data_IF_564669311905
#
_entry.id   IF_564669311905
#
_cell.length_a   1.000
_cell.length_b   1.000
_cell.length_c   1.000
_cell.angle_alpha   90.00
_cell.angle_beta   90.00
_cell.angle_gamma   90.00
#
_symmetry.space_group_name_H-M   'P 1'
#
loop_
_entity.id
_entity.type
_entity.pdbx_description
1 polymer ?
#
# COMPACT_ATOMS: atom_id res chain seq x y z
N UNK A 1 -13.57 15.26 -21.10
CA UNK A 1 -12.91 14.11 -20.82
C UNK A 1 -14.47 12.96 -20.85
N UNK A 2 -14.14 11.12 -21.73
CA UNK A 2 -15.20 10.38 -21.23
C UNK A 2 -14.84 10.04 -19.81
N UNK A 3 -15.69 9.45 -19.17
CA UNK A 3 -15.95 8.89 -18.06
C UNK A 3 -14.52 7.72 -17.92
N UNK A 4 -14.54 6.94 -19.22
CA UNK A 4 -13.95 6.11 -19.13
C UNK A 4 -12.33 6.19 -18.82
N UNK A 5 -11.99 7.68 -19.86
CA UNK A 5 -10.92 7.85 -19.56
C UNK A 5 -10.55 8.47 -18.41
N UNK A 6 -11.14 9.06 -17.17
CA UNK A 6 -11.11 9.44 -15.94
C UNK A 6 -10.43 7.98 -15.18
N UNK A 7 -11.29 6.71 -15.16
CA UNK A 7 -11.53 5.74 -14.46
C UNK A 7 -10.04 4.91 -14.87
N UNK A 8 -9.70 5.11 -16.22
CA UNK A 8 -8.62 4.29 -17.07
C UNK A 8 -7.59 5.63 -16.07
N UNK A 9 -6.92 6.36 -15.90
CA UNK A 9 -6.70 7.20 -15.69
C UNK A 9 -6.04 7.24 -14.09
N UNK A 10 -7.97 6.87 -12.97
CA UNK A 10 -6.96 6.73 -12.21
C UNK A 10 -6.55 5.00 -11.48
N UNK A 11 -7.08 4.45 -12.08
CA UNK A 11 -6.57 2.47 -12.48
C UNK A 11 -4.47 2.76 -12.41
N UNK A 12 -4.61 3.56 -13.40
CA UNK A 12 -3.35 3.26 -14.09
C UNK A 12 -2.09 4.41 -13.29
N UNK A 13 -2.63 5.42 -12.98
CA UNK A 13 -1.05 6.65 -12.64
C UNK A 13 -0.51 6.09 -11.45
N UNK A 14 -1.12 5.44 -10.01
CA UNK A 14 -0.78 4.99 -9.19
C UNK A 14 0.63 4.39 -9.31
N UNK A 15 0.11 2.78 -10.13
CA UNK A 15 1.45 2.22 -10.82
C UNK A 15 2.50 3.12 -11.87
N UNK A 16 2.40 3.63 -12.57
CA UNK A 16 2.85 4.71 -13.19
C UNK A 16 3.97 5.68 -12.37
N UNK A 17 3.14 6.60 -11.34
CA UNK A 17 4.31 7.04 -10.26
C UNK A 17 4.51 6.22 -9.19
N UNK A 18 4.58 4.90 -9.41
CA UNK A 18 5.67 3.96 -8.12
C UNK A 18 6.74 3.47 -9.05
N UNK A 19 6.63 3.31 -10.52
CA UNK A 19 7.20 2.66 -11.27
C UNK A 19 8.10 4.04 -11.88
N UNK A 20 7.87 5.04 -11.75
CA UNK A 20 8.59 6.48 -12.17
C UNK A 20 9.40 6.86 -10.73
N UNK A 21 9.03 6.19 -9.49
CA UNK A 21 10.03 6.70 -8.48
C UNK A 21 11.08 6.02 -8.46
N UNK A 22 10.77 4.66 -9.05
CA UNK A 22 11.89 3.58 -9.13
C UNK A 22 13.23 4.35 -10.31
N UNK A 23 13.20 4.93 -10.95
CA UNK A 23 13.57 5.40 -11.93
C UNK A 23 15.43 5.57 -11.19
N UNK A 24 15.47 6.56 -10.24
CA UNK A 24 16.83 6.58 -8.98
C UNK A 24 17.49 5.23 -9.29
N UNK A 25 17.01 4.37 -8.89
CA UNK A 25 17.84 3.48 -8.17
C UNK A 25 18.62 2.80 -9.75
N UNK A 26 18.59 3.11 -11.06
CA UNK A 26 19.28 2.56 -11.82
C UNK A 26 21.07 3.75 -11.61
N UNK A 27 20.59 5.29 -11.05
CA UNK A 27 21.68 5.47 -10.87
C UNK A 27 22.24 5.43 -9.47
N UNK A 28 21.71 4.87 -8.34
CA UNK A 28 22.00 5.38 -7.42
C UNK A 28 21.98 3.98 -6.60
N UNK A 29 23.58 3.46 -6.43
CA UNK A 29 23.66 1.79 -5.71
C UNK A 29 23.84 1.60 -4.54
N UNK A 30 23.50 2.76 -3.47
CA UNK A 30 23.47 2.80 -2.35
C UNK A 30 22.82 4.05 -1.44
N UNK A 31 21.63 3.66 -1.20
CA UNK A 31 21.20 4.86 -0.11
C UNK A 31 21.26 5.24 1.29
N UNK A 32 21.56 6.38 2.37
CA UNK A 32 21.87 6.01 3.21
C UNK A 32 20.63 6.10 4.09
N UNK A 33 21.13 5.14 5.56
CA UNK A 33 19.81 4.75 6.17
C UNK A 33 18.56 6.25 6.27
N UNK A 34 19.86 7.02 7.00
CA UNK A 34 18.76 8.57 7.25
C UNK A 34 17.95 9.12 5.71
N UNK A 35 18.46 8.93 4.48
CA UNK A 35 17.89 9.21 3.65
C UNK A 35 16.18 7.93 3.29
N UNK A 36 16.72 7.05 3.53
CA UNK A 36 15.80 5.81 3.30
C UNK A 36 14.83 6.41 4.77
N UNK A 37 14.66 6.53 5.88
CA UNK A 37 14.21 6.61 6.93
C UNK A 37 13.18 8.26 6.72
N UNK A 38 13.95 8.93 5.98
CA UNK A 38 12.94 10.17 5.46
C UNK A 38 12.42 10.01 4.45
N UNK A 39 12.42 9.78 3.65
CA UNK A 39 11.26 8.92 2.36
C UNK A 39 10.20 8.48 2.98
N UNK A 40 10.56 7.35 3.85
CA UNK A 40 9.48 6.57 4.37
C UNK A 40 8.53 7.48 5.39
N UNK A 41 8.99 8.04 6.14
CA UNK A 41 8.28 8.84 6.73
C UNK A 41 7.51 10.09 5.96
N UNK A 42 8.20 10.42 5.29
CA UNK A 42 7.54 11.49 4.16
C UNK A 42 6.47 10.99 3.61
N UNK A 43 6.39 9.59 2.65
CA UNK A 43 5.26 9.17 2.51
C UNK A 43 4.18 8.24 3.50
N UNK A 44 4.86 8.12 4.79
CA UNK A 44 3.92 8.03 5.78
C UNK A 44 3.13 9.31 6.27
N UNK A 45 3.74 10.10 5.95
CA UNK A 45 3.00 11.51 6.46
C UNK A 45 2.07 11.91 5.60
N UNK A 46 2.27 11.21 4.38
CA UNK A 46 1.10 12.10 3.12
C UNK A 46 0.22 11.04 3.51
N UNK A 47 0.60 9.66 3.40
CA UNK A 47 -0.49 8.66 3.87
C UNK A 47 -1.65 9.37 4.54
N UNK A 48 -1.18 9.48 5.74
CA UNK A 48 -1.91 9.96 7.20
C UNK A 48 -2.53 10.77 6.98
N UNK A 49 -2.20 12.19 6.31
CA UNK A 49 -2.70 13.41 5.83
C UNK A 49 -3.83 12.38 4.77
N UNK A 50 -3.92 12.31 3.67
CA UNK A 50 -4.78 11.78 2.74
C UNK A 50 -5.96 11.22 3.77
N UNK A 51 -5.38 10.11 4.30
CA UNK A 51 -6.38 9.51 5.01
C UNK A 51 -7.51 10.58 6.18
N UNK A 52 -6.77 11.37 6.91
CA UNK A 52 -6.91 12.65 7.95
C UNK A 52 -8.63 13.37 6.91
N UNK A 53 -7.96 14.19 5.54
CA UNK A 53 -8.45 15.18 5.37
C UNK A 53 -9.32 15.17 3.87
N UNK A 54 -8.81 13.80 3.20
CA UNK A 54 -9.25 13.38 1.94
C UNK A 54 -10.18 12.02 2.14
N UNK A 55 -10.44 11.17 3.02
CA UNK A 55 -11.25 10.34 3.50
C UNK A 55 -11.92 10.45 5.00
N UNK A 56 -11.33 10.54 5.65
CA UNK A 56 -12.20 10.52 6.91
C UNK A 56 -12.84 11.72 7.45
N UNK A 57 -12.59 12.92 7.10
CA UNK A 57 -13.15 13.78 6.83
C UNK A 57 -14.44 13.84 6.21
N UNK A 58 -14.16 14.11 4.73
CA UNK A 58 -15.02 13.83 3.72
C UNK A 58 -16.24 12.38 4.23
N UNK A 59 -15.80 11.69 4.66
CA UNK A 59 -16.99 10.14 5.21
C UNK A 59 -17.94 10.69 6.13
N UNK A 60 -17.60 11.64 7.11
CA UNK A 60 -17.88 12.16 8.44
C UNK A 60 -18.96 13.47 7.74
N UNK A 61 -18.63 14.30 6.83
CA UNK A 61 -19.46 15.49 6.28
C UNK A 61 -20.60 14.53 5.40
N UNK A 62 -20.26 13.52 4.49
CA UNK A 62 -20.89 12.34 4.01
C UNK A 62 -22.20 11.83 4.56
N UNK A 63 -21.89 11.49 5.87
CA UNK A 63 -23.21 10.96 6.82
C UNK A 63 -23.96 11.98 7.50
N UNK A 64 -23.52 13.60 7.53
CA UNK A 64 -24.29 14.70 7.69
C UNK A 64 -23.63 15.49 9.39
N UNK A 65 -22.23 14.96 9.41
CA UNK A 65 -21.58 15.26 10.57
C UNK A 65 -22.01 15.02 11.84
N UNK A 66 -22.81 14.07 12.04
CA UNK A 66 -23.73 13.32 12.90
C UNK A 66 -22.67 12.98 13.60
N UNK A 67 -22.97 12.78 15.18
CA UNK A 67 -22.15 11.53 16.20
C UNK A 67 -22.57 10.13 15.78
N UNK A 68 -23.37 10.08 14.82
CA UNK A 68 -23.85 8.48 14.22
C UNK A 68 -22.76 8.54 12.80
N UNK A 69 -22.80 9.58 12.18
CA UNK A 69 -21.23 9.69 11.37
C UNK A 69 -20.03 9.09 11.82
N UNK A 70 -19.72 10.11 12.33
CA UNK A 70 -18.36 9.52 13.56
C UNK A 70 -18.16 8.03 13.74
N UNK A 71 -19.10 7.52 14.18
CA UNK A 71 -19.83 6.06 14.67
C UNK A 71 -19.77 5.27 13.10
N UNK A 72 -20.15 5.63 12.62
CA UNK A 72 -20.06 4.22 11.33
C UNK A 72 -18.41 4.62 10.44
N UNK A 73 -18.24 6.20 10.26
CA UNK A 73 -16.81 6.34 9.74
C UNK A 73 -15.60 5.33 10.57
N UNK A 74 -15.74 5.62 12.26
CA UNK A 74 -14.68 5.06 13.20
C UNK A 74 -15.17 3.22 12.65
N UNK A 75 -16.17 2.81 12.75
CA UNK A 75 -16.75 1.13 12.74
C UNK A 75 -15.96 0.96 11.01
N UNK A 76 -16.05 1.67 9.78
CA UNK A 76 -15.39 1.59 9.05
C UNK A 76 -13.85 1.60 9.03
N UNK A 77 -13.32 2.21 9.52
CA UNK A 77 -11.21 2.21 9.56
C UNK A 77 -11.20 0.88 10.56
N UNK A 78 -12.21 0.63 11.43
CA UNK A 78 -11.21 -0.53 12.07
C UNK A 78 -12.12 -1.59 11.67
N UNK A 79 -13.05 -2.27 10.70
CA UNK A 79 -13.36 -2.99 9.36
C UNK A 79 -12.44 -3.06 8.94
N UNK A 80 -11.80 -2.06 7.95
CA UNK A 80 -10.60 -2.13 7.13
C UNK A 80 -9.17 -2.37 7.62
N UNK A 81 -9.09 -1.42 9.11
CA UNK A 81 -7.70 -2.57 9.72
C UNK A 81 -7.71 -3.50 9.67
N UNK A 82 -9.00 -4.13 9.93
CA UNK A 82 -8.89 -5.92 10.65
C UNK A 82 -8.56 -6.60 8.88
N UNK A 83 -9.34 -5.85 8.29
CA UNK A 83 -8.69 -6.52 6.66
C UNK A 83 -7.66 -6.73 6.56
N UNK A 84 -7.28 -5.57 6.51
CA UNK A 84 -5.21 -5.41 5.93
C UNK A 84 -4.38 -6.17 6.75
N UNK A 85 -4.69 -6.61 8.37
CA UNK A 85 -4.59 -7.18 9.30
C UNK A 85 -4.73 -8.98 9.00
N UNK A 86 -6.19 -9.05 8.45
CA UNK A 86 -5.99 -10.44 8.12
C UNK A 86 -5.34 -10.98 6.81
N UNK A 87 -5.51 -10.07 5.74
CA UNK A 87 -5.09 -10.28 4.48
C UNK A 87 -3.31 -10.40 4.57
N UNK A 88 -2.68 -9.67 5.53
CA UNK A 88 -1.40 -9.69 5.99
C UNK A 88 -1.06 -11.31 6.83
N UNK A 89 -1.68 -11.36 7.89
CA UNK A 89 -2.12 -12.84 8.01
C UNK A 89 -1.78 -13.78 7.72
N UNK A 90 -2.98 -14.24 6.57
CA UNK A 90 -2.75 -15.37 5.53
C UNK A 90 -2.06 -15.36 4.52
N UNK A 91 -1.29 -13.89 4.20
CA UNK A 91 -0.57 -13.92 3.39
C UNK A 91 1.52 -14.56 3.60
N UNK A 92 1.82 -15.28 2.35
CA UNK A 92 2.68 -16.27 2.58
C UNK A 92 3.65 -15.79 3.25
N UNK A 93 4.10 -15.36 4.51
CA UNK A 93 5.21 -15.19 5.24
C UNK A 93 5.98 -15.99 5.72
N UNK A 94 7.14 -16.12 5.66
CA UNK A 94 8.30 -16.29 5.51
C UNK A 94 8.13 -18.58 5.68
N UNK A 95 6.89 -19.43 5.16
CA UNK A 95 6.96 -21.06 5.11
C UNK A 95 7.10 -21.00 3.98
N UNK A 96 7.35 -20.25 3.00
CA UNK A 96 8.68 -20.44 1.82
C UNK A 96 10.31 -20.73 1.90
N UNK A 97 10.58 -20.04 3.04
CA UNK A 97 12.18 -20.23 3.10
C UNK A 97 12.35 -21.37 4.25
N UNK A 98 11.58 -21.56 4.59
CA UNK A 98 11.87 -23.05 5.68
C UNK A 98 11.86 -24.32 5.67
N UNK A 99 11.42 -24.10 4.19
CA UNK A 99 11.06 -25.52 3.82
C UNK A 99 12.23 -26.24 2.75
N UNK A 100 13.52 -26.80 3.77
CA UNK A 100 14.39 -27.84 3.11
C UNK A 100 13.56 -28.46 2.34
N UNK A 101 13.93 -28.31 0.85
CA UNK A 101 14.13 -29.78 -0.04
C UNK A 101 14.46 -28.99 -1.59
N UNK A 102 16.16 -29.65 -2.01
CA UNK A 102 16.59 -29.83 -2.92
C UNK A 102 16.32 -29.05 -4.15
N UNK A 103 17.68 -28.45 -4.44
CA UNK A 103 17.99 -28.28 -6.52
C UNK A 103 17.91 -27.21 -6.47
N UNK A 104 18.37 -26.58 -7.42
CA UNK A 104 19.34 -24.81 -7.05
C UNK A 104 18.65 -24.18 -8.14
N UNK A 105 17.49 -24.18 -8.24
CA UNK A 105 16.01 -23.74 -9.03
C UNK A 105 15.17 -23.32 -8.30
N UNK A 106 15.00 -21.88 -8.10
CA UNK A 106 14.05 -20.85 -8.18
C UNK A 106 14.04 -20.44 -5.95
N UNK A 107 15.38 -20.30 -5.67
CA UNK A 107 14.82 -19.50 -4.17
C UNK A 107 14.84 -17.49 -4.82
N UNK A 108 15.36 -17.12 -5.92
CA UNK A 108 15.80 -16.53 -6.26
C UNK A 108 14.05 -15.35 -6.59
N UNK A 109 13.44 -16.67 -7.72
CA UNK A 109 11.64 -16.01 -7.70
C UNK A 109 11.17 -16.24 -6.93
N UNK A 110 11.17 -17.64 -6.11
CA UNK A 110 10.60 -16.97 -4.78
C UNK A 110 10.09 -15.95 -3.83
N UNK A 111 11.57 -15.21 -3.87
CA UNK A 111 11.87 -14.09 -2.72
C UNK A 111 11.22 -12.69 -3.44
N UNK A 112 11.45 -12.80 -5.06
CA UNK A 112 10.84 -11.69 -5.64
C UNK A 112 9.06 -11.89 -6.29
N UNK A 113 8.58 -13.05 -6.01
CA UNK A 113 7.02 -13.17 -5.62
C UNK A 113 6.57 -13.01 -4.65
N UNK A 114 7.17 -12.99 -3.14
CA UNK A 114 6.95 -12.56 -2.11
C UNK A 114 7.27 -11.50 -1.57
N UNK A 115 7.89 -10.80 -2.26
CA UNK A 115 8.03 -9.31 -2.78
C UNK A 115 7.16 -8.64 -3.23
N UNK A 116 6.90 -9.00 -4.41
CA UNK A 116 5.65 -8.42 -5.28
C UNK A 116 4.47 -8.72 -4.76
N UNK A 117 3.95 -9.72 -4.01
CA UNK A 117 2.52 -10.30 -3.21
C UNK A 117 2.28 -8.81 -1.86
N UNK A 118 3.74 -8.77 -0.75
CA UNK A 118 3.85 -8.17 0.05
C UNK A 118 3.35 -6.32 -0.77
N UNK A 119 4.01 -5.99 -1.43
CA UNK A 119 4.15 -4.44 -2.05
C UNK A 119 2.32 -4.32 -2.51
N UNK A 120 2.10 -5.64 -3.15
CA UNK A 120 0.55 -5.64 -3.95
C UNK A 120 -0.31 -5.27 -3.22
N UNK A 121 -0.15 -5.91 -1.47
CA UNK A 121 -0.98 -5.90 -0.26
C UNK A 121 -1.04 -4.53 0.49
N UNK A 122 0.15 -3.42 0.33
CA UNK A 122 -0.06 -2.40 0.78
C UNK A 122 -0.42 -1.53 -0.28
N UNK A 123 0.12 -1.49 -1.39
CA UNK A 123 -0.90 -0.51 -2.22
C UNK A 123 -2.33 -0.52 -2.46
N UNK A 124 -2.69 -1.82 -2.16
CA UNK A 124 -4.31 -1.99 -2.81
C UNK A 124 -5.05 -0.86 -1.85
N UNK A 125 -4.48 -0.79 -0.54
CA UNK A 125 -5.25 0.74 0.08
C UNK A 125 -5.13 2.11 -0.84
N UNK A 126 -4.39 1.78 -1.63
CA UNK A 126 -4.10 3.71 -1.97
C UNK A 126 -5.11 3.59 -3.20
N UNK A 127 -5.16 2.55 -4.35
CA UNK A 127 -6.14 2.84 -5.28
C UNK A 127 -7.36 2.27 -5.10
#
# INVERSE_FOLDING_TARGET
MSKDLIIALGLLMPGITTALGAVPVFFTRSISRKWLDALLGFAAGVMLAATAFSLILPSIEYGGGTAVAVLVTAVGIIVGALLIDLVDHFSPHEHLLNKHHEGAVNTSLSKIWLFIIAITIHNIPEG
#
